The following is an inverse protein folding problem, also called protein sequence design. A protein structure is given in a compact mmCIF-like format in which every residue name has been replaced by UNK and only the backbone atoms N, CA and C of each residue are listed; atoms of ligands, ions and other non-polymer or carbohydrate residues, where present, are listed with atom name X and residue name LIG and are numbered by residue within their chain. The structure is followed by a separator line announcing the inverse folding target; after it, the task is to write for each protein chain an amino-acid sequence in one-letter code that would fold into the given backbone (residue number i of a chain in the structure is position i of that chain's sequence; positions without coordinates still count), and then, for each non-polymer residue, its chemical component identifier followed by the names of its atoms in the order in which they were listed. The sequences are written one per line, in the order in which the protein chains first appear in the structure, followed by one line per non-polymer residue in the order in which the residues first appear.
data_IF_646681295794
#
_entry.id   IF_646681295794
#
_cell.length_a   1.000
_cell.length_b   1.000
_cell.length_c   1.000
_cell.angle_alpha   90.00
_cell.angle_beta   90.00
_cell.angle_gamma   90.00
#
_symmetry.space_group_name_H-M   'P 1'
#
loop_
_entity.id
_entity.type
_entity.pdbx_description
1 polymer ?
#
# COMPACT_ATOMS: atom_id res chain seq x y z
N UNK A 1 12.70 16.94 -6.46
CA UNK A 1 11.52 17.64 -5.66
C UNK A 1 10.20 15.96 -5.48
N UNK A 2 9.89 15.74 -7.32
CA UNK A 2 8.84 14.73 -7.04
C UNK A 2 9.68 13.25 -6.94
N UNK A 3 10.98 13.02 -7.80
CA UNK A 3 11.49 12.22 -8.10
C UNK A 3 12.25 11.23 -6.55
N UNK A 4 12.71 12.51 -5.78
CA UNK A 4 13.26 12.19 -4.57
C UNK A 4 12.31 11.60 -3.56
N UNK A 5 10.83 12.22 -3.23
CA UNK A 5 10.08 11.56 -2.72
C UNK A 5 9.62 9.99 -3.33
N UNK A 6 9.32 9.81 -4.48
CA UNK A 6 9.58 8.59 -4.98
C UNK A 6 10.19 6.90 -4.56
N UNK A 7 11.55 7.96 -4.93
CA UNK A 7 12.59 7.25 -4.36
C UNK A 7 13.08 6.81 -2.72
N UNK A 8 12.23 7.79 -2.10
CA UNK A 8 12.26 7.76 -0.20
C UNK A 8 11.11 7.05 -0.22
N UNK A 9 9.67 6.68 -0.97
CA UNK A 9 8.59 5.81 -0.40
C UNK A 9 9.37 4.25 -0.95
N UNK A 10 10.08 4.14 -2.37
CA UNK A 10 11.02 2.85 -3.07
C UNK A 10 11.35 2.26 -1.47
N UNK A 11 12.32 3.21 -1.15
CA UNK A 11 13.39 2.70 -0.52
C UNK A 11 12.95 2.23 0.95
N UNK A 12 11.99 2.95 1.31
CA UNK A 12 11.27 2.51 2.72
C UNK A 12 10.38 1.15 2.34
N UNK A 13 9.46 0.87 1.16
CA UNK A 13 8.79 0.07 1.06
C UNK A 13 9.76 -1.12 0.63
N UNK A 14 10.85 -1.02 -0.08
CA UNK A 14 11.90 -2.39 0.01
C UNK A 14 12.21 -2.55 1.60
N UNK A 15 12.60 -1.81 2.67
CA UNK A 15 12.89 -1.62 4.35
C UNK A 15 12.03 -2.69 4.43
N UNK A 16 10.37 -2.59 4.37
CA UNK A 16 9.50 -3.28 5.47
C UNK A 16 9.24 -4.21 4.87
N UNK A 17 9.43 -4.22 3.00
CA UNK A 17 9.44 -6.30 2.38
C UNK A 17 10.13 -6.58 2.97
N UNK A 18 11.28 -6.32 3.38
CA UNK A 18 12.43 -7.00 3.81
C UNK A 18 12.19 -7.71 5.02
N UNK A 19 11.92 -6.93 5.98
CA UNK A 19 11.47 -7.09 7.68
C UNK A 19 10.53 -7.70 7.57
N UNK A 20 9.15 -7.58 6.76
CA UNK A 20 8.04 -8.40 6.79
C UNK A 20 7.45 -9.62 6.23
N UNK A 21 8.79 -9.99 4.77
CA UNK A 21 8.71 -11.48 4.30
C UNK A 21 7.40 -11.43 3.32
N UNK A 22 7.00 -12.15 2.58
CA UNK A 22 5.89 -11.76 1.60
C UNK A 22 5.22 -12.10 1.99
N UNK A 23 4.52 -11.41 2.64
CA UNK A 23 2.70 -11.25 3.36
C UNK A 23 2.08 -10.68 2.60
N UNK A 24 2.65 -9.59 1.82
CA UNK A 24 1.86 -9.27 0.97
C UNK A 24 1.47 -9.78 -0.32
N UNK A 25 2.64 -10.71 -1.02
CA UNK A 25 2.82 -11.48 -2.04
C UNK A 25 1.80 -12.44 -1.67
N UNK A 26 1.91 -13.35 -0.44
CA UNK A 26 0.96 -14.20 -0.08
C UNK A 26 -0.43 -13.66 -0.12
N UNK A 27 -0.55 -12.98 0.58
CA UNK A 27 -1.86 -12.48 0.18
C UNK A 27 -2.70 -12.23 -1.29
N UNK A 28 -1.93 -11.44 -1.89
CA UNK A 28 -2.29 -11.51 -3.19
C UNK A 28 -2.37 -12.31 -4.09
N UNK A 29 -1.42 -13.66 -4.04
CA UNK A 29 -1.20 -14.64 -4.47
C UNK A 29 -2.71 -15.42 -4.04
N UNK A 30 -3.05 -15.57 -2.64
CA UNK A 30 -4.27 -16.50 -2.13
C UNK A 30 -5.59 -15.40 -2.65
N UNK A 31 -5.84 -14.08 -2.80
CA UNK A 31 -7.05 -13.03 -3.05
C UNK A 31 -7.05 -12.59 -3.83
N UNK A 32 -6.00 -13.04 -5.04
CA UNK A 32 -6.09 -11.78 -5.93
C UNK A 32 -5.73 -10.18 -6.30
N UNK A 33 -6.09 -9.90 -6.88
CA UNK A 33 -6.02 -8.36 -6.71
C UNK A 33 -7.48 -7.59 -5.76
N UNK A 34 -8.26 -8.15 -5.50
CA UNK A 34 -8.95 -7.92 -4.32
C UNK A 34 -8.16 -7.22 -2.88
N UNK A 35 -7.68 -8.15 -2.18
CA UNK A 35 -6.69 -7.82 -1.36
C UNK A 35 -6.12 -6.67 -1.48
N UNK A 36 -5.33 -6.35 -2.97
CA UNK A 36 -4.92 -5.25 -2.93
C UNK A 36 -5.72 -3.76 -2.74
N UNK A 37 -7.14 -4.06 -4.06
CA UNK A 37 -8.19 -3.07 -3.68
C UNK A 37 -8.42 -2.90 -2.04
N UNK A 38 -9.01 -3.89 -1.74
CA UNK A 38 -9.01 -3.84 -0.16
C UNK A 38 -8.11 -2.68 1.23
N UNK A 39 -6.94 -2.95 0.97
CA UNK A 39 -5.59 -2.61 1.41
C UNK A 39 -5.94 -0.98 1.06
N UNK A 40 -6.32 -0.92 0.07
CA UNK A 40 -6.31 0.87 -0.25
C UNK A 40 -7.25 1.40 -0.01
N UNK A 41 -8.68 0.61 0.24
CA UNK A 41 -9.77 1.47 0.60
C UNK A 41 -9.55 1.84 2.06
N UNK A 42 -8.84 0.51 3.05
CA UNK A 42 -8.62 0.80 4.08
C UNK A 42 -8.03 2.55 4.07
N UNK A 43 -6.66 2.32 3.84
CA UNK A 43 -5.96 3.79 3.61
C UNK A 43 -6.67 5.32 3.02
N UNK A 44 -7.73 5.20 2.17
CA UNK A 44 -8.39 6.13 1.51
C UNK A 44 -9.76 6.46 2.99
N UNK A 45 -10.36 5.86 3.60
CA UNK A 45 -10.20 5.58 4.83
C UNK A 45 -10.00 6.78 6.34
N UNK A 46 -8.79 5.91 5.84
CA UNK A 46 -8.23 6.49 7.14
C UNK A 46 -8.11 8.07 6.44
N UNK A 47 -8.02 8.43 5.22
CA UNK A 47 -7.31 9.62 4.96
C UNK A 47 -8.33 10.61 5.02
N UNK A 48 -9.79 10.00 4.56
CA UNK A 48 -10.86 10.50 4.73
C UNK A 48 -11.39 10.96 6.35
N UNK A 49 -10.72 10.07 7.18
CA UNK A 49 -11.13 10.28 9.11
C UNK A 49 -10.26 11.62 9.28
N UNK A 50 -8.88 11.48 8.64
CA UNK A 50 -8.01 12.67 8.87
C UNK A 50 -8.19 14.52 8.60
N UNK A 51 -9.00 13.76 7.22
CA UNK A 51 -8.96 15.25 5.86
C UNK A 51 -10.39 15.66 7.26
N UNK A 52 -11.49 14.95 7.52
CA UNK A 52 -12.86 15.75 8.09
C UNK A 52 -12.88 15.98 9.55
N UNK A 53 -12.02 15.73 10.39
CA UNK A 53 -12.32 15.70 11.26
C UNK A 53 -10.99 16.65 11.88
N UNK A 54 -11.63 18.08 12.12
CA UNK A 54 -10.69 19.40 12.48
C UNK A 54 -9.91 19.36 14.00
N UNK A 55 -10.19 17.72 14.77
CA UNK A 55 -9.67 17.25 15.62
C UNK A 55 -8.55 15.93 15.39
N UNK A 56 -7.63 16.26 14.98
CA UNK A 56 -6.78 15.47 15.27
C UNK A 56 -6.90 14.55 16.53
N UNK A 57 -7.51 13.51 16.44
CA UNK A 57 -7.44 12.63 17.91
C UNK A 57 -6.68 11.55 17.76
N UNK A 58 -5.74 11.43 16.84
CA UNK A 58 -4.67 10.14 16.77
C UNK A 58 -3.61 11.10 16.24
N UNK A 59 -2.39 10.92 17.42
CA UNK A 59 -0.97 11.58 17.36
C UNK A 59 -0.21 10.26 16.46
N UNK A 60 -0.49 9.67 16.32
CA UNK A 60 0.83 8.49 15.53
C UNK A 60 0.75 8.17 14.02
N UNK A 61 -0.17 9.04 13.17
CA UNK A 61 -0.16 8.65 11.78
C UNK A 61 -0.78 10.19 10.82
N UNK A 62 0.45 10.75 9.95
CA UNK A 62 -0.31 11.88 9.74
C UNK A 62 -0.67 11.36 8.49
N UNK A 63 -1.15 12.60 7.84
CA UNK A 63 -2.02 12.31 5.75
C UNK A 63 -0.68 12.00 5.07
N UNK A 64 0.37 12.70 5.43
CA UNK A 64 1.77 12.41 4.40
C UNK A 64 2.19 10.52 4.61
N UNK A 65 1.75 10.21 5.82
CA UNK A 65 1.77 9.03 5.96
C UNK A 65 1.15 8.08 5.46
N UNK A 66 -0.46 8.33 5.62
CA UNK A 66 -1.13 7.65 4.97
C UNK A 66 -0.76 7.97 3.08
N UNK A 67 -0.82 9.00 2.39
CA UNK A 67 -0.60 9.08 1.19
C UNK A 67 0.98 7.79 0.67
N UNK A 68 2.19 7.96 1.50
CA UNK A 68 3.33 7.13 1.69
C UNK A 68 2.77 5.50 1.49
N UNK A 69 2.22 5.08 2.65
CA UNK A 69 1.13 3.77 2.54
C UNK A 69 1.12 3.82 1.20
N UNK A 70 -0.33 4.73 0.49
CA UNK A 70 -0.90 4.17 -0.79
C UNK A 70 0.09 3.93 -1.82
N UNK A 71 1.16 5.09 -2.09
CA UNK A 71 2.40 4.73 -3.07
C UNK A 71 2.97 3.71 -2.42
N UNK A 72 3.47 3.00 -1.21
CA UNK A 72 4.32 1.90 -1.21
C UNK A 72 3.23 0.58 -1.60
N UNK A 73 1.86 0.31 -1.35
CA UNK A 73 1.23 -0.54 -1.48
C UNK A 73 0.85 -0.98 -3.45
N UNK A 74 0.97 0.67 -3.86
CA UNK A 74 1.11 0.58 -5.00
C UNK A 74 2.28 0.33 -5.95
N UNK A 75 3.55 0.30 -5.06
CA UNK A 75 4.48 0.01 -5.69
C UNK A 75 4.90 -1.61 -5.83
N UNK A 76 4.54 -1.71 -4.50
CA UNK A 76 4.67 -3.49 -4.07
C UNK A 76 3.43 -4.02 -5.44
N UNK A 77 2.48 -3.93 -5.95
CA UNK A 77 1.48 -4.39 -6.24
C UNK A 77 2.49 -4.36 -7.84
N UNK A 78 2.94 -3.08 -8.20
CA UNK A 78 3.33 -3.01 -10.08
C UNK A 78 4.83 -4.46 -9.98
N UNK A 79 5.47 -4.30 -8.86
CA UNK A 79 6.83 -4.85 -8.42
C UNK A 79 6.41 -6.14 -8.72
N UNK A 80 4.96 -6.89 -8.09
CA UNK A 80 4.59 -8.33 -8.03
C UNK A 80 4.36 -8.58 -9.50
N UNK A 81 3.50 -7.39 -10.59
CA UNK A 81 2.91 -7.77 -11.88
C UNK A 81 4.19 -7.81 -12.70
N UNK A 82 5.10 -7.06 -12.46
CA UNK A 82 6.50 -7.33 -13.33
C UNK A 82 7.27 -8.37 -13.04
N UNK A 83 7.14 -9.24 -12.10
CA UNK A 83 7.43 -10.13 -11.63
C UNK A 83 6.75 -11.48 -12.51
N UNK A 84 5.50 -11.34 -13.26
CA UNK A 84 4.65 -12.10 -13.81
C UNK A 84 3.51 -12.37 -12.44
N UNK A 85 3.64 -11.87 -11.68
CA UNK A 85 2.68 -12.47 -10.39
C UNK A 85 1.19 -11.85 -10.88
N UNK A 86 0.10 -12.56 -11.03
CA UNK A 86 -1.20 -12.46 -10.73
C UNK A 86 -1.58 -13.80 -11.84
N UNK A 87 -1.89 -14.68 -11.59
CA UNK A 87 -3.08 -15.96 -12.04
C UNK A 87 -4.52 -15.27 -11.21
N UNK A 88 -5.19 -15.38 -12.69
CA UNK A 88 -6.53 -15.34 -12.45
C UNK A 88 -6.96 -16.84 -12.16
N UNK A 89 -8.07 -16.59 -10.75
CA UNK A 89 -9.25 -17.28 -10.72
C UNK A 89 -10.47 -16.61 -11.88
N UNK A 90 -10.41 -17.40 -13.13
CA UNK A 90 -11.77 -17.04 -13.87
C UNK A 90 -13.25 -17.29 -13.26
N UNK A 91 -13.13 -17.37 -12.20
CA UNK A 91 -14.33 -18.62 -11.26
C UNK A 91 -15.04 -17.14 -10.29
N UNK A 92 -14.53 -15.95 -10.66
CA UNK A 92 -15.43 -14.66 -10.06
C UNK A 92 -16.07 -13.87 -10.77
#
# INVERSE_FOLDING_TARGET
MIKDIAADVAELVEKKNKDYGSSFDTTVKKYGMTAYCLRIEDKISRLNSLTSTNNQCVHDESIEDTLTDICGYTLLMLNLLSRGGIPFNEDV
#
